data_IF_017812266525
#
_entry.id   IF_017812266525
#
_cell.length_a   1.000
_cell.length_b   1.000
_cell.length_c   1.000
_cell.angle_alpha   90.00
_cell.angle_beta   90.00
_cell.angle_gamma   90.00
#
_symmetry.space_group_name_H-M   'P 1'
#
loop_
_entity.id
_entity.type
_entity.pdbx_description
1 polymer ?
#
# COMPACT_ATOMS: atom_id res chain seq x y z
N UNK A 1 -2.36 -5.02 37.61
CA UNK A 1 -2.60 -6.82 37.30
C UNK A 1 -2.29 -6.59 35.91
N UNK A 2 -2.10 -8.04 35.13
CA UNK A 2 -2.36 -8.41 33.85
C UNK A 2 -3.76 -9.22 33.52
N UNK A 3 -4.18 -8.98 32.08
CA UNK A 3 -5.09 -9.94 31.50
C UNK A 3 -4.67 -10.23 30.45
N UNK A 4 -5.27 -12.03 30.46
CA UNK A 4 -5.14 -12.85 29.21
C UNK A 4 -6.26 -12.70 28.47
N UNK A 5 -5.75 -12.55 27.01
CA UNK A 5 -6.85 -12.36 25.95
C UNK A 5 -6.81 -13.36 25.29
N UNK A 6 -5.96 -14.51 25.60
CA UNK A 6 -5.75 -15.87 24.07
C UNK A 6 -4.68 -15.21 23.27
N UNK A 7 -4.61 -15.93 22.05
CA UNK A 7 -3.71 -15.73 21.26
C UNK A 7 -4.83 -14.77 19.89
N UNK A 8 -3.86 -13.61 20.32
CA UNK A 8 -4.56 -12.47 19.38
C UNK A 8 -3.20 -12.03 18.64
N UNK A 9 -3.49 -11.45 17.15
CA UNK A 9 -2.62 -10.59 16.85
C UNK A 9 -2.68 -8.88 17.30
N UNK A 10 -2.20 -8.73 18.97
CA UNK A 10 -1.95 -7.23 18.89
C UNK A 10 -0.57 -7.01 19.25
N UNK A 11 -0.40 -5.99 17.87
CA UNK A 11 0.72 -5.82 18.17
C UNK A 11 0.59 -4.36 17.57
N UNK A 12 0.87 -3.06 18.34
CA UNK A 12 0.24 -1.87 18.02
C UNK A 12 1.17 -0.96 18.52
N UNK A 13 1.95 0.48 17.53
CA UNK A 13 0.86 0.33 16.23
C UNK A 13 1.25 0.01 15.29
N UNK A 14 0.34 -0.25 14.12
CA UNK A 14 1.05 -0.61 12.74
C UNK A 14 0.50 0.09 12.07
N UNK A 15 1.24 0.78 10.26
CA UNK A 15 0.76 1.85 9.59
C UNK A 15 -0.66 1.10 8.87
N UNK A 16 -1.51 1.68 8.42
CA UNK A 16 -2.06 1.61 7.65
C UNK A 16 -1.28 1.71 6.02
N UNK A 17 -1.55 0.66 5.44
CA UNK A 17 -0.69 0.81 4.20
C UNK A 17 -1.78 0.54 3.03
N UNK A 18 -2.00 1.83 2.17
CA UNK A 18 -2.17 1.32 0.68
C UNK A 18 -1.84 1.14 -0.10
N UNK A 19 -2.47 -0.02 -0.78
CA UNK A 19 -1.15 -0.67 -1.74
C UNK A 19 -1.89 -0.71 -3.18
N UNK A 20 -0.67 -0.09 -4.00
CA UNK A 20 -0.97 0.76 -5.76
C UNK A 20 -0.91 -0.25 -6.17
N UNK A 21 -1.61 -0.62 -7.29
CA UNK A 21 -1.22 -1.26 -8.20
C UNK A 21 -2.47 -1.46 -9.51
N UNK A 22 -1.55 -1.92 -10.52
CA UNK A 22 -2.12 -1.52 -12.38
C UNK A 22 -3.27 -2.68 -12.08
N UNK A 23 -4.25 -2.60 -12.92
CA UNK A 23 -5.02 -3.82 -14.05
C UNK A 23 -4.46 -4.59 -15.10
N UNK A 24 -5.02 -5.35 -15.54
CA UNK A 24 -4.56 -5.76 -16.93
C UNK A 24 -4.80 -4.61 -18.20
N UNK A 25 -5.34 -3.55 -17.92
CA UNK A 25 -5.77 -2.07 -18.91
C UNK A 25 -4.73 -1.44 -18.40
N UNK A 26 -4.23 -1.34 -17.07
CA UNK A 26 -3.16 -0.36 -16.70
C UNK A 26 -3.89 0.95 -15.91
N UNK A 27 -5.17 0.72 -15.83
CA UNK A 27 -5.74 1.66 -14.72
C UNK A 27 -5.57 1.34 -13.65
N UNK A 28 -4.92 2.45 -12.56
CA UNK A 28 -4.66 2.39 -10.89
C UNK A 28 -5.81 1.52 -10.30
N UNK A 29 -5.61 1.28 -9.55
CA UNK A 29 -6.16 0.32 -8.46
C UNK A 29 -5.65 1.11 -7.03
N UNK A 30 -6.22 0.99 -6.21
CA UNK A 30 -5.64 0.86 -4.14
C UNK A 30 -6.77 -0.04 -3.75
N UNK A 31 -5.96 -0.30 -2.59
CA UNK A 31 -6.72 -1.33 -1.47
C UNK A 31 -6.03 -0.82 -0.15
N UNK A 32 -6.74 -1.12 0.83
CA UNK A 32 -6.08 -0.82 2.51
C UNK A 32 -5.13 -2.60 2.96
N UNK A 33 -4.57 -2.21 3.44
CA UNK A 33 -3.59 -3.73 4.39
C UNK A 33 -3.13 -3.65 5.69
N UNK A 34 -3.57 -4.02 6.55
CA UNK A 34 -3.14 -3.86 7.98
C UNK A 34 -2.34 -4.48 8.28
N UNK A 35 -1.61 -5.74 7.92
CA UNK A 35 -0.67 -7.05 7.94
C UNK A 35 -0.06 -6.84 7.25
N UNK A 36 1.10 -6.21 7.60
CA UNK A 36 2.95 -6.17 7.19
C UNK A 36 3.83 -5.62 7.88
N UNK A 37 4.92 -5.18 7.42
CA UNK A 37 6.27 -4.85 7.62
C UNK A 37 7.25 -4.77 6.76
N UNK A 38 8.43 -4.35 7.38
CA UNK A 38 9.79 -4.56 6.92
C UNK A 38 9.98 -5.54 7.77
N UNK A 39 10.97 -6.75 6.81
CA UNK A 39 11.60 -8.02 7.05
C UNK A 39 13.04 -8.32 6.74
N UNK A 40 13.79 -7.00 6.07
CA UNK A 40 15.10 -7.02 5.48
C UNK A 40 15.78 -5.17 5.30
N UNK A 41 16.79 -5.13 5.55
CA UNK A 41 17.14 -3.92 4.94
C UNK A 41 16.40 -3.55 3.96
N UNK A 42 15.94 -3.84 2.82
CA UNK A 42 15.17 -3.42 1.55
C UNK A 42 14.20 -4.67 1.47
N UNK A 43 13.40 -5.45 2.40
CA UNK A 43 12.52 -6.09 2.21
C UNK A 43 10.79 -5.87 2.90
N UNK A 44 10.09 -5.76 2.52
CA UNK A 44 8.95 -5.78 3.05
C UNK A 44 8.00 -6.60 2.80
N UNK A 45 6.98 -7.32 3.55
CA UNK A 45 5.84 -8.40 3.48
C UNK A 45 4.54 -8.04 4.45
N UNK A 46 3.88 -8.37 2.93
CA UNK A 46 1.97 -8.04 3.43
C UNK A 46 1.47 -9.27 3.44
N UNK A 47 0.96 -9.33 4.49
CA UNK A 47 -0.45 -10.82 4.06
C UNK A 47 -1.99 -10.08 3.80
N UNK A 48 -1.91 -10.69 2.82
CA UNK A 48 -3.28 -10.53 1.88
C UNK A 48 -4.31 -11.60 1.40
N UNK A 49 -5.53 -11.48 1.81
CA UNK A 49 -6.45 -12.23 1.35
C UNK A 49 -6.86 -11.83 -0.22
N UNK A 50 -7.01 -13.17 -1.47
CA UNK A 50 -7.53 -12.97 -2.61
C UNK A 50 -8.42 -11.79 -2.86
N UNK A 51 -7.64 -10.94 -3.54
CA UNK A 51 -8.86 -9.77 -4.20
C UNK A 51 -8.17 -9.14 -5.57
N UNK A 52 -8.57 -8.17 -6.20
CA UNK A 52 -7.92 -7.58 -7.57
C UNK A 52 -6.86 -7.52 -7.41
N UNK A 53 -6.73 -6.81 -6.58
CA UNK A 53 -4.97 -6.54 -6.38
C UNK A 53 -3.56 -7.15 -5.90
N UNK A 54 -4.06 -8.43 -5.82
CA UNK A 54 -3.71 -9.95 -5.30
C UNK A 54 -3.02 -10.39 -6.73
N UNK A 55 -4.55 -10.40 -7.68
CA UNK A 55 -4.20 -10.68 -8.86
C UNK A 55 -3.49 -9.86 -9.79
N UNK A 56 -3.25 -8.47 -9.37
CA UNK A 56 -2.72 -7.45 -10.28
C UNK A 56 -1.10 -7.83 -9.87
N UNK A 57 -0.85 -7.75 -8.66
CA UNK A 57 0.66 -7.89 -7.92
C UNK A 57 1.46 -9.23 -8.56
N UNK A 58 0.42 -10.53 -8.78
CA UNK A 58 0.98 -11.27 -9.49
C UNK A 58 1.54 -11.30 -10.93
N UNK A 59 0.28 -10.42 -11.47
CA UNK A 59 0.79 -10.07 -13.04
C UNK A 59 1.84 -9.12 -13.46
N UNK A 60 1.71 -7.94 -12.72
CA UNK A 60 2.87 -7.02 -12.49
C UNK A 60 3.85 -7.09 -12.12
N UNK A 61 4.30 -8.26 -11.37
CA UNK A 61 4.78 -8.27 -10.23
C UNK A 61 5.55 -7.21 -9.75
N UNK A 62 4.58 -6.06 -9.23
CA UNK A 62 4.88 -5.16 -8.33
C UNK A 62 3.95 -4.49 -7.82
N UNK A 63 4.10 -3.51 -6.81
CA UNK A 63 3.02 -3.15 -6.30
C UNK A 63 3.60 -1.67 -5.50
N UNK A 64 2.58 -0.53 -5.02
CA UNK A 64 3.03 0.31 -4.30
C UNK A 64 2.68 0.28 -2.96
N UNK A 65 3.29 1.01 -1.66
CA UNK A 65 3.05 0.82 -0.23
C UNK A 65 2.88 2.30 0.27
N UNK A 66 1.39 3.00 -0.10
CA UNK A 66 1.02 4.56 0.42
C UNK A 66 1.09 4.29 1.64
N UNK A 67 1.80 5.11 2.55
CA UNK A 67 0.98 4.90 4.26
C UNK A 67 0.34 6.36 4.25
N UNK A 68 -1.16 5.75 5.04
CA UNK A 68 -2.29 6.49 5.62
C UNK A 68 -1.93 7.30 6.18
N UNK A 69 -2.75 8.56 6.05
CA UNK A 69 -2.65 9.94 7.07
C UNK A 69 -3.93 10.31 7.51
N UNK A 70 -4.23 11.19 8.04
CA UNK A 70 -5.45 11.77 8.92
C UNK A 70 -5.96 12.51 7.98
N UNK A 71 -5.21 13.21 6.95
CA UNK A 71 -6.03 13.86 6.33
C UNK A 71 -6.61 13.22 5.08
N UNK A 72 -6.35 12.26 4.95
CA UNK A 72 -6.84 11.15 3.89
C UNK A 72 -7.73 10.26 4.36
N UNK A 73 -8.01 10.16 5.72
CA UNK A 73 -8.47 8.83 6.58
C UNK A 73 -9.80 8.19 5.42
N UNK A 74 -10.50 9.03 5.08
CA UNK A 74 -11.57 8.39 4.56
C UNK A 74 -11.84 8.01 3.36
N UNK A 75 -10.30 8.83 2.43
CA UNK A 75 -10.04 7.98 1.36
C UNK A 75 -9.25 7.18 1.19
N UNK A 76 -8.79 6.35 2.18
CA UNK A 76 -8.26 5.32 2.40
C UNK A 76 -8.75 4.48 2.94
N UNK A 77 -9.78 4.59 3.97
CA UNK A 77 -11.21 3.74 4.17
C UNK A 77 -11.65 3.50 3.19
N UNK A 78 -12.53 4.38 2.29
CA UNK A 78 -13.15 3.97 1.10
C UNK A 78 -12.51 3.06 -0.33
N UNK A 79 -11.14 3.09 -0.29
CA UNK A 79 -10.14 1.98 -0.98
C UNK A 79 -10.64 0.82 -0.75
N UNK A 80 -10.37 0.54 1.06
CA UNK A 80 -10.44 -0.67 1.56
C UNK A 80 -12.08 -1.63 1.16
N UNK A 81 -12.92 -0.78 1.24
CA UNK A 81 -14.00 -1.03 1.75
C UNK A 81 -14.83 -1.52 0.32
N UNK A 82 -14.42 -0.67 -0.95
CA UNK A 82 -14.91 -1.17 -2.22
C UNK A 82 -14.52 -1.18 -3.03
N UNK A 83 -14.77 -2.47 -3.76
CA UNK A 83 -14.41 -3.15 -4.66
C UNK A 83 -14.04 -2.57 -5.89
N UNK A 84 -12.96 -2.80 -6.97
CA UNK A 84 -12.46 -2.40 -7.96
C UNK A 84 -13.49 -2.90 -9.34
N UNK A 85 -13.74 -4.08 -8.82
CA UNK A 85 -14.65 -5.05 -9.44
C UNK A 85 -16.06 -4.45 -9.88
N UNK A 86 -16.49 -3.76 -8.80
CA UNK A 86 -17.98 -3.01 -8.68
C UNK A 86 -17.73 -1.79 -9.30
N UNK A 87 -17.15 -0.79 -9.07
CA UNK A 87 -16.87 0.37 -9.08
C UNK A 87 -15.64 0.79 -10.19
N UNK A 88 -16.08 1.45 -10.96
CA UNK A 88 -15.07 1.41 -11.87
C UNK A 88 -14.10 3.21 -11.49
N UNK A 89 -14.75 3.87 -10.89
CA UNK A 89 -13.89 5.17 -10.79
C UNK A 89 -14.07 5.03 -9.34
N UNK A 90 -13.47 4.20 -8.67
CA UNK A 90 -13.08 3.79 -7.29
C UNK A 90 -11.81 5.08 -6.90
N UNK A 91 -11.02 5.46 -8.06
CA UNK A 91 -9.79 5.98 -7.42
C UNK A 91 -10.26 7.29 -6.87
N UNK A 92 -11.28 7.85 -8.55
CA UNK A 92 -11.78 9.12 -8.64
C UNK A 92 -12.59 9.43 -7.60
N UNK A 93 -13.66 8.56 -7.16
CA UNK A 93 -14.54 8.60 -6.18
C UNK A 93 -13.79 8.45 -4.57
N UNK A 94 -12.37 8.20 -4.36
CA UNK A 94 -11.66 8.22 -3.25
C UNK A 94 -11.03 9.56 -3.33
N UNK A 95 -11.15 10.82 -4.49
CA UNK A 95 -10.21 11.48 -4.54
C UNK A 95 -8.45 11.49 -4.59
N UNK A 96 -8.42 10.37 -5.09
CA UNK A 96 -6.96 10.07 -5.53
C UNK A 96 -6.76 9.83 -6.60
N UNK A 97 -5.61 10.83 -6.62
CA UNK A 97 -4.98 11.07 -8.60
C UNK A 97 -3.47 10.23 -8.41
N UNK A 98 -3.38 9.57 -9.46
CA UNK A 98 -1.39 8.44 -9.46
C UNK A 98 -0.76 9.09 -10.32
N UNK A 99 0.28 9.18 -10.60
CA UNK A 99 1.40 8.87 -11.14
C UNK A 99 1.95 7.87 -11.04
N UNK A 100 3.03 7.42 -12.44
CA UNK A 100 3.46 6.26 -12.72
C UNK A 100 5.12 6.09 -12.34
N UNK A 101 4.82 5.12 -10.86
CA UNK A 101 6.27 5.06 -10.73
C UNK A 101 7.50 4.61 -11.81
N UNK A 102 8.47 5.38 -11.75
CA UNK A 102 10.15 5.41 -12.59
C UNK A 102 10.75 3.78 -11.82
N UNK A 103 10.39 2.99 -11.26
CA UNK A 103 11.19 2.57 -10.81
C UNK A 103 10.63 1.01 -10.79
N UNK A 104 8.96 0.97 -10.71
CA UNK A 104 8.38 -0.53 -10.74
C UNK A 104 6.82 -0.11 -11.70
N UNK A 105 6.76 -0.88 -12.34
CA UNK A 105 5.32 -1.23 -12.89
C UNK A 105 3.70 -1.02 -11.94
N UNK A 106 3.79 0.20 -11.36
CA UNK A 106 2.78 0.41 -10.23
C UNK A 106 2.46 1.85 -9.83
N UNK A 107 1.74 2.09 -9.47
CA UNK A 107 0.80 3.97 -9.58
C UNK A 107 1.30 4.04 -8.28
N UNK A 108 1.85 5.19 -8.18
CA UNK A 108 2.29 6.19 -7.00
C UNK A 108 0.68 6.87 -6.64
N UNK A 109 0.52 7.05 -5.32
CA UNK A 109 -0.78 7.72 -5.11
C UNK A 109 -0.01 9.04 -4.87
N UNK A 110 -0.46 10.11 -5.10
CA UNK A 110 0.31 11.69 -5.27
C UNK A 110 -0.09 12.23 -3.94
N UNK A 111 -1.06 11.78 -2.94
CA UNK A 111 -1.74 12.54 -1.91
C UNK A 111 -1.36 11.57 -0.56
N UNK A 112 -0.83 10.53 -0.94
CA UNK A 112 -0.13 10.54 0.54
C UNK A 112 1.44 10.41 0.77
N UNK A 113 1.44 10.60 1.91
CA UNK A 113 2.98 11.33 2.44
C UNK A 113 4.08 10.36 1.84
N UNK A 114 3.98 9.46 2.08
CA UNK A 114 4.87 8.18 2.18
C UNK A 114 4.55 7.02 1.14
N UNK A 115 5.65 7.01 0.50
CA UNK A 115 4.75 5.55 -0.70
C UNK A 115 6.07 4.65 -0.94
N UNK A 116 6.23 3.55 -0.53
CA UNK A 116 7.12 2.09 -1.25
C UNK A 116 7.17 1.84 -2.13
N UNK A 117 7.81 1.30 -2.83
CA UNK A 117 7.75 1.25 -4.67
C UNK A 117 8.60 -0.21 -4.77
N UNK A 118 7.76 -0.95 -4.77
CA UNK A 118 7.38 -2.36 -4.85
C UNK A 118 8.25 -3.38 -5.51
N UNK A 119 8.74 -4.60 -5.97
CA UNK A 119 9.03 -5.49 -6.41
C UNK A 119 9.03 -7.06 -6.14
N UNK A 120 7.77 -7.82 -6.41
CA UNK A 120 7.26 -8.77 -5.83
C UNK A 120 8.87 -10.35 -5.59
N UNK A 121 8.82 -10.11 -4.52
CA UNK A 121 9.85 -11.42 -4.74
C UNK A 121 9.90 -12.73 -4.89
N UNK A 122 8.25 -13.33 -3.94
CA UNK A 122 7.73 -13.80 -3.91
C UNK A 122 6.78 -14.47 -3.11
N UNK A 123 5.49 -15.18 -3.35
CA UNK A 123 4.63 -15.71 -2.20
C UNK A 123 4.49 -16.76 -1.66
N UNK A 124 4.65 -16.34 0.06
CA UNK A 124 4.71 -17.82 0.44
C UNK A 124 3.29 -17.53 1.39
N UNK A 125 3.24 -18.72 1.33
CA UNK A 125 1.84 -19.86 2.02
C UNK A 125 0.51 -19.00 1.68
N UNK A 126 0.26 -18.99 0.36
CA UNK A 126 -0.09 -18.35 -0.58
C UNK A 126 -1.08 -16.97 -0.20
N UNK A 127 -0.41 -16.21 0.40
CA UNK A 127 -1.19 -15.35 0.99
C UNK A 127 0.34 -13.99 1.96
N UNK A 128 1.08 -14.35 1.43
CA UNK A 128 2.12 -13.42 1.97
C UNK A 128 3.17 -13.02 1.05
N UNK A 129 3.00 -11.60 0.75
CA UNK A 129 3.64 -10.95 -0.60
C UNK A 129 4.82 -10.70 -0.34
N UNK A 130 6.07 -11.19 -0.07
CA UNK A 130 7.57 -10.86 -0.37
C UNK A 130 8.06 -9.99 -1.29
N UNK A 131 8.30 -8.71 -1.31
CA UNK A 131 8.68 -7.76 -1.93
C UNK A 131 10.00 -7.01 -1.54
N UNK A 132 10.77 -6.97 -2.71
CA UNK A 132 12.18 -5.90 -2.70
C UNK A 132 11.57 -4.55 -2.86
N UNK A 133 11.82 -3.66 -1.89
CA UNK A 133 11.73 -1.94 -1.82
C UNK A 133 12.91 -1.41 -2.82
N UNK A 134 12.47 -0.98 -3.98
CA UNK A 134 13.36 -0.33 -4.99
C UNK A 134 13.45 1.26 -4.54
N UNK A 135 12.10 1.73 -4.22
CA UNK A 135 12.29 3.56 -3.93
C UNK A 135 11.53 3.54 -2.86
N UNK A 136 11.95 4.44 -2.00
CA UNK A 136 11.10 5.31 -1.15
C UNK A 136 11.04 6.83 -1.96
N UNK A 137 9.72 7.18 -1.93
CA UNK A 137 8.96 8.40 -1.75
C UNK A 137 8.28 9.23 -1.29
N UNK A 138 8.90 10.87 -0.52
CA UNK A 138 7.98 11.30 0.20
C UNK A 138 7.81 12.62 -0.37
N UNK A 139 6.28 13.02 0.09
CA UNK A 139 5.84 14.31 -0.19
C UNK A 139 6.26 14.82 0.20
N UNK A 140 7.38 16.07 -0.86
CA UNK A 140 8.28 16.82 -0.05
C UNK A 140 7.24 18.38 0.48
N UNK A 141 7.44 18.56 1.01
CA UNK A 141 6.75 19.86 1.78
C UNK A 141 7.65 21.39 1.86
N UNK A 142 8.00 22.29 1.16
CA UNK A 142 9.09 23.16 1.65
C UNK A 142 9.49 23.33 2.78
N UNK A 143 8.18 23.61 3.79
CA UNK A 143 8.51 24.25 5.10
C UNK A 143 9.39 22.89 6.27
N UNK A 144 8.87 21.51 6.10
CA UNK A 144 9.54 20.33 6.75
C UNK A 144 10.79 20.12 6.81
N UNK A 145 11.34 20.56 5.13
CA UNK A 145 12.88 20.37 4.98
C UNK A 145 13.70 21.25 6.02
N UNK A 146 13.45 22.58 5.73
CA UNK A 146 14.27 24.00 6.09
C UNK A 146 14.09 23.82 7.68
N UNK A 147 13.60 23.40 8.42
CA UNK A 147 13.53 23.25 9.74
C UNK A 147 14.29 21.94 10.39
N UNK A 148 14.60 21.09 9.24
CA UNK A 148 15.56 19.86 9.44
C UNK A 148 17.29 20.54 9.69
N UNK A 149 17.66 21.00 9.06
CA UNK A 149 18.98 21.64 8.91
C UNK A 149 19.80 22.04 10.29
#
# INVERSE_FOLDING_TARGET
>A
MKKNFGAKPFLYPQPVMILGTYDENGKANAMNAAWGGIVGANEIIVDLSAHKTTDNIIKNKAFTVGVADLEHLVACDYVGIVSANKEAYKMQKAGFTTTKSEYVNAPVINELPLTLECELVKVIDESKYLAEIKNVCLLYTSDAADEAR
#
